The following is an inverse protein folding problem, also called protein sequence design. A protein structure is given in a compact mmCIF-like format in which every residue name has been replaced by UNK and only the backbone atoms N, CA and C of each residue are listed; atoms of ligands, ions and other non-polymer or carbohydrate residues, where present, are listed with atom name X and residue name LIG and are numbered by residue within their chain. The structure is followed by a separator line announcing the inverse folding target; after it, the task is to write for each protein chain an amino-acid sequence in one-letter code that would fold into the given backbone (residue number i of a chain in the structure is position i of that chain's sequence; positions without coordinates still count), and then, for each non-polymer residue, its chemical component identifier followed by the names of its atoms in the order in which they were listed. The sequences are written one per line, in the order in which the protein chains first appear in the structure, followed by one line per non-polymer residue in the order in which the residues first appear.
data_IF_794938329123
#
_entry.id   IF_794938329123
#
_cell.length_a   1.000
_cell.length_b   1.000
_cell.length_c   1.000
_cell.angle_alpha   90.00
_cell.angle_beta   90.00
_cell.angle_gamma   90.00
#
_symmetry.space_group_name_H-M   'P 1'
#
loop_
_entity.id
_entity.type
_entity.pdbx_description
1 polymer ?
#
# COMPACT_ATOMS: atom_id res chain seq x y z
N UNK A 1 -6.45 29.72 -32.08
CA UNK A 1 -7.30 29.14 -33.18
C UNK A 1 -6.27 29.33 -34.23
N UNK A 2 -5.38 28.13 -34.85
CA UNK A 2 -5.05 27.79 -36.62
C UNK A 2 -5.58 28.20 -37.24
N UNK A 3 -6.24 28.95 -37.99
CA UNK A 3 -7.53 28.62 -39.14
C UNK A 3 -6.77 27.54 -40.37
N UNK A 4 -5.54 27.28 -40.27
CA UNK A 4 -5.06 26.57 -41.29
C UNK A 4 -4.60 25.37 -41.25
N UNK A 5 -4.85 24.91 -40.39
CA UNK A 5 -4.77 23.64 -39.66
C UNK A 5 -6.00 22.51 -39.57
N UNK A 6 -6.32 21.28 -39.45
CA UNK A 6 -6.54 20.01 -38.67
C UNK A 6 -6.91 20.38 -37.16
N UNK A 7 -6.48 20.96 -36.67
CA UNK A 7 -5.99 21.30 -35.33
C UNK A 7 -7.51 21.71 -34.74
N UNK A 8 -8.29 21.54 -34.72
CA UNK A 8 -9.09 21.99 -34.15
C UNK A 8 -9.42 21.77 -32.50
N UNK A 9 -9.54 23.00 -32.08
CA UNK A 9 -9.97 23.18 -30.41
C UNK A 9 -11.40 22.34 -29.88
N UNK A 10 -11.23 22.12 -29.61
CA UNK A 10 -12.54 20.78 -28.45
C UNK A 10 -13.22 21.73 -27.65
N UNK A 11 -12.11 22.83 -26.65
CA UNK A 11 -12.73 22.95 -25.70
C UNK A 11 -12.96 24.88 -26.41
N UNK A 12 -13.27 25.34 -27.31
CA UNK A 12 -13.04 27.24 -28.02
C UNK A 12 -13.49 27.54 -26.23
N UNK A 13 -12.65 28.92 -26.34
CA UNK A 13 -12.53 29.91 -25.38
C UNK A 13 -12.28 29.14 -23.54
N UNK A 14 -11.40 28.23 -23.56
CA UNK A 14 -11.16 27.65 -22.61
C UNK A 14 -9.82 27.26 -22.81
N UNK A 15 -8.58 27.85 -21.69
CA UNK A 15 -6.83 27.10 -22.49
C UNK A 15 -6.88 26.03 -21.64
N UNK A 16 -5.87 24.84 -22.62
CA UNK A 16 -6.04 24.06 -22.36
C UNK A 16 -4.71 23.52 -23.08
N UNK A 17 -3.95 22.23 -22.72
CA UNK A 17 -2.66 21.92 -23.22
C UNK A 17 -2.94 20.33 -23.66
N UNK A 18 -4.04 19.41 -23.43
CA UNK A 18 -4.97 18.30 -24.10
C UNK A 18 -4.43 18.09 -25.47
N UNK A 19 -3.56 16.57 -26.07
CA UNK A 19 -3.80 16.45 -27.53
C UNK A 19 -4.08 14.80 -27.39
N UNK A 20 -4.02 14.05 -26.75
CA UNK A 20 -4.52 12.33 -26.74
C UNK A 20 -5.91 12.12 -26.63
N UNK A 21 -6.78 12.74 -26.10
CA UNK A 21 -8.18 12.50 -26.12
C UNK A 21 -8.93 14.22 -26.67
N UNK A 22 -8.95 14.87 -26.29
CA UNK A 22 -9.45 16.15 -26.92
C UNK A 22 -8.63 17.14 -26.73
N UNK A 23 -8.31 18.09 -27.92
CA UNK A 23 -7.32 18.61 -27.89
C UNK A 23 -7.53 20.32 -28.00
N UNK A 24 -6.53 20.71 -26.72
CA UNK A 24 -6.73 22.07 -26.39
C UNK A 24 -7.63 22.57 -25.36
N UNK A 25 -8.38 21.44 -24.52
CA UNK A 25 -9.00 21.18 -23.06
C UNK A 25 -8.15 21.28 -21.70
N UNK A 26 -8.75 21.42 -20.86
CA UNK A 26 -7.84 21.65 -19.60
C UNK A 26 -6.77 19.97 -19.77
N UNK A 27 -5.41 20.37 -18.61
CA UNK A 27 -5.08 19.31 -18.35
C UNK A 27 -4.04 19.39 -17.65
N UNK A 28 -4.07 19.00 -15.90
CA UNK A 28 -3.90 19.75 -14.86
C UNK A 28 -2.68 19.08 -14.68
N UNK A 29 -2.10 17.80 -15.25
CA UNK A 29 -0.73 17.41 -15.06
C UNK A 29 -0.32 17.79 -16.18
N UNK A 30 -0.12 17.56 -17.25
CA UNK A 30 0.44 17.65 -18.43
C UNK A 30 0.81 17.02 -19.09
N UNK A 31 0.65 15.41 -18.94
CA UNK A 31 0.13 14.00 -19.45
C UNK A 31 -0.09 14.30 -21.05
N UNK A 32 -1.18 14.94 -21.29
CA UNK A 32 -1.81 15.12 -22.78
C UNK A 32 -2.95 15.07 -22.69
N UNK A 33 -3.84 13.80 -21.40
CA UNK A 33 -5.41 13.67 -21.36
C UNK A 33 -5.98 14.79 -21.00
N UNK A 34 -7.41 15.19 -21.27
CA UNK A 34 -8.23 16.10 -21.07
C UNK A 34 -8.67 16.01 -19.48
N UNK A 35 -8.77 16.70 -18.63
CA UNK A 35 -9.39 16.79 -17.12
C UNK A 35 -10.52 16.67 -17.33
N UNK A 36 -11.55 15.63 -16.42
CA UNK A 36 -12.64 15.41 -16.78
C UNK A 36 -13.74 17.30 -16.71
N UNK A 37 -14.61 16.73 -17.06
CA UNK A 37 -15.90 18.37 -16.98
C UNK A 37 -17.48 17.72 -16.99
N UNK A 38 -18.43 18.15 -17.28
CA UNK A 38 -19.83 18.36 -17.15
C UNK A 38 -20.34 17.38 -18.32
N UNK A 39 -19.53 17.55 -19.33
CA UNK A 39 -19.42 16.77 -21.04
C UNK A 39 -18.46 16.28 -20.96
N UNK A 40 -17.77 15.50 -20.25
CA UNK A 40 -16.58 14.55 -20.96
C UNK A 40 -15.93 14.54 -19.63
N UNK A 41 -16.93 13.17 -18.86
CA UNK A 41 -16.10 12.48 -17.94
C UNK A 41 -15.19 10.83 -18.12
N UNK A 42 -14.65 10.69 -16.76
CA UNK A 42 -13.81 9.30 -17.07
C UNK A 42 -14.55 8.17 -18.04
N UNK A 43 -15.86 8.24 -17.72
CA UNK A 43 -16.43 7.10 -18.81
C UNK A 43 -16.21 7.38 -20.62
N UNK A 44 -15.82 8.90 -20.70
CA UNK A 44 -16.12 9.29 -21.99
C UNK A 44 -14.49 9.08 -22.44
N UNK A 45 -13.77 9.09 -21.25
CA UNK A 45 -12.23 8.80 -21.47
C UNK A 45 -11.24 10.09 -21.24
N UNK A 46 -12.00 10.90 -20.71
CA UNK A 46 -11.08 11.60 -19.57
C UNK A 46 -10.17 10.98 -18.85
N UNK A 47 -9.30 11.87 -18.24
CA UNK A 47 -8.10 11.50 -17.62
C UNK A 47 -9.13 11.18 -16.42
N UNK A 48 -8.96 10.17 -15.45
CA UNK A 48 -8.89 9.76 -14.24
C UNK A 48 -8.18 9.84 -12.82
N UNK A 49 -7.34 10.55 -13.33
CA UNK A 49 -6.05 10.81 -11.87
C UNK A 49 -5.47 12.38 -12.70
N UNK A 50 -6.40 13.66 -12.73
CA UNK A 50 -5.55 14.59 -13.40
C UNK A 50 -4.57 15.53 -12.83
N UNK A 51 -4.03 15.17 -11.79
CA UNK A 51 -2.86 15.97 -10.64
C UNK A 51 -2.04 14.84 -10.78
N UNK A 52 -1.98 13.31 -11.46
CA UNK A 52 -0.79 12.82 -10.95
C UNK A 52 -0.02 12.22 -12.86
N UNK A 53 0.85 12.84 -13.22
CA UNK A 53 1.80 12.81 -14.97
C UNK A 53 1.46 11.22 -15.04
N UNK A 54 1.07 11.10 -16.03
CA UNK A 54 1.11 9.51 -16.84
C UNK A 54 0.25 8.05 -16.32
N UNK A 55 -1.35 9.12 -15.20
CA UNK A 55 -2.05 8.24 -14.53
C UNK A 55 -3.37 8.74 -15.18
N UNK A 56 -3.62 8.26 -16.07
CA UNK A 56 -4.64 8.34 -17.13
C UNK A 56 -5.88 7.66 -17.12
N UNK A 57 -5.85 6.35 -16.88
CA UNK A 57 -6.94 5.31 -16.67
C UNK A 57 -6.74 4.94 -15.22
N UNK A 58 -8.12 4.50 -14.57
CA UNK A 58 -8.12 3.75 -12.84
C UNK A 58 -9.16 2.75 -13.44
N UNK A 59 -8.86 1.51 -13.44
CA UNK A 59 -10.13 0.59 -13.74
C UNK A 59 -10.82 0.38 -12.99
N UNK A 60 -10.63 0.42 -11.68
CA UNK A 60 -11.55 -0.19 -10.37
C UNK A 60 -11.88 1.02 -9.38
N UNK A 61 -11.34 1.78 -10.16
CA UNK A 61 -11.86 3.82 -9.28
C UNK A 61 -11.64 3.80 -7.68
N UNK A 62 -10.29 3.31 -7.44
CA UNK A 62 -9.91 3.79 -6.03
C UNK A 62 -8.67 5.00 -6.04
N UNK A 63 -8.67 5.43 -6.93
CA UNK A 63 -7.61 6.72 -7.04
C UNK A 63 -6.33 6.37 -7.20
N UNK A 64 -6.21 5.22 -7.61
CA UNK A 64 -4.71 4.89 -8.52
C UNK A 64 -4.66 4.53 -9.51
N UNK A 65 -3.45 4.56 -10.36
CA UNK A 65 -3.53 4.47 -11.81
C UNK A 65 -3.32 3.60 -12.62
N UNK A 66 -3.90 2.90 -13.59
CA UNK A 66 -3.08 1.55 -13.70
C UNK A 66 -1.71 1.47 -14.59
N UNK A 67 -1.43 2.71 -15.08
CA UNK A 67 0.10 2.74 -15.73
C UNK A 67 1.27 2.65 -14.96
N UNK A 68 1.74 1.39 -14.99
CA UNK A 68 3.19 0.76 -14.22
C UNK A 68 4.22 1.40 -14.10
N UNK A 69 4.51 2.12 -15.09
CA UNK A 69 5.12 3.20 -15.40
C UNK A 69 5.29 4.19 -14.73
N UNK A 70 4.36 4.74 -14.13
CA UNK A 70 4.50 6.10 -13.77
C UNK A 70 3.93 6.10 -12.17
N UNK A 71 3.94 7.14 -11.35
CA UNK A 71 4.02 7.16 -9.62
C UNK A 71 3.10 6.69 -9.70
N UNK A 72 3.04 6.01 -8.15
CA UNK A 72 1.97 5.54 -7.21
C UNK A 72 1.31 4.75 -8.49
N UNK A 73 1.97 3.95 -9.42
CA UNK A 73 0.77 2.84 -10.22
C UNK A 73 0.19 1.86 -8.74
N UNK A 74 -0.71 1.92 -9.75
CA UNK A 74 -2.20 0.86 -9.11
C UNK A 74 -1.50 -0.65 -9.49
N UNK A 75 -0.97 -1.60 -7.98
CA UNK A 75 -0.52 -3.10 -7.86
C UNK A 75 -2.20 -4.18 -8.20
N UNK A 76 -3.10 -3.38 -7.69
CA UNK A 76 -4.20 -4.20 -7.59
C UNK A 76 -5.51 -3.99 -9.00
N UNK A 77 -5.06 -3.26 -10.03
CA UNK A 77 -6.19 -2.99 -11.27
C UNK A 77 -7.09 -3.09 -10.84
N UNK A 78 -8.15 -4.20 -10.81
CA UNK A 78 -9.08 -4.49 -11.00
C UNK A 78 -10.10 -4.86 -9.46
N UNK A 79 -9.06 -4.39 -7.96
CA UNK A 79 -9.34 -4.64 -7.24
C UNK A 79 -9.47 -3.71 -5.83
N UNK A 80 -10.10 -2.54 -6.25
CA UNK A 80 -9.94 -1.41 -5.19
C UNK A 80 -9.43 -1.79 -3.81
N UNK A 81 -8.46 -0.62 -3.48
CA UNK A 81 -8.12 -0.83 -2.35
C UNK A 81 -7.54 0.85 -1.67
N UNK A 82 -6.86 0.47 -0.41
CA UNK A 82 -6.82 1.89 -0.07
C UNK A 82 -4.89 1.73 0.36
N UNK A 83 -4.38 1.04 -0.10
CA UNK A 83 -2.77 0.74 0.49
C UNK A 83 -1.59 1.73 -0.32
N UNK A 84 -1.09 2.32 0.18
CA UNK A 84 -0.07 2.83 0.28
C UNK A 84 1.46 2.69 0.19
N UNK A 85 1.20 2.18 1.36
CA UNK A 85 3.02 2.10 1.95
C UNK A 85 3.74 1.07 0.99
N UNK A 86 3.11 -0.04 0.39
CA UNK A 86 3.90 -1.35 -0.14
C UNK A 86 3.06 -1.71 -1.41
N UNK A 87 1.71 -1.78 -1.59
CA UNK A 87 1.53 -2.07 -2.83
C UNK A 87 0.36 -0.84 -3.36
N UNK A 88 0.63 0.20 -4.20
CA UNK A 88 -0.69 1.16 -3.83
C UNK A 88 -1.71 0.37 -4.64
N UNK A 89 -3.36 0.96 -4.43
CA UNK A 89 -4.69 0.59 -4.36
C UNK A 89 -4.29 -1.23 -4.43
N UNK A 90 -4.15 -1.11 -3.90
CA UNK A 90 -4.71 -2.62 -2.77
C UNK A 90 -5.47 -2.60 -1.52
N UNK A 91 -6.15 -3.94 -1.39
CA UNK A 91 -6.48 -4.30 -0.10
C UNK A 91 -6.10 -3.86 1.12
N UNK A 92 -7.09 -3.20 1.87
CA UNK A 92 -5.97 -2.69 3.06
C UNK A 92 -7.51 -2.55 4.08
N UNK A 93 -7.51 -3.70 4.78
CA UNK A 93 -8.61 -3.83 5.85
C UNK A 93 -8.72 -3.10 7.07
N UNK A 94 -7.52 -2.75 7.54
CA UNK A 94 -7.45 -1.96 8.80
C UNK A 94 -6.54 -0.55 8.61
N UNK A 95 -6.43 0.39 7.67
CA UNK A 95 -6.02 1.15 6.74
C UNK A 95 -4.98 1.94 7.37
N UNK A 96 -3.46 0.75 7.79
CA UNK A 96 -2.65 1.38 7.87
C UNK A 96 -1.55 1.37 7.14
N UNK A 97 -1.78 1.22 5.68
CA UNK A 97 -1.16 1.34 4.78
C UNK A 97 -0.44 0.37 4.48
N UNK A 98 -0.44 -0.74 4.31
CA UNK A 98 0.03 -2.25 4.58
C UNK A 98 -1.05 -3.41 3.50
N UNK A 99 -0.45 -3.56 2.42
CA UNK A 99 -1.59 -4.49 1.41
C UNK A 99 -1.87 -5.82 2.89
N UNK A 100 -3.01 -5.94 2.74
CA UNK A 100 -3.62 -7.35 3.15
C UNK A 100 -3.02 -8.34 2.86
N UNK A 101 -2.15 -8.08 1.83
CA UNK A 101 -1.08 -9.57 1.10
C UNK A 101 0.27 -9.23 1.84
N UNK A 102 0.68 -8.44 2.26
CA UNK A 102 2.11 -8.11 2.83
C UNK A 102 1.43 -8.24 4.47
N UNK A 103 0.80 -7.95 4.71
CA UNK A 103 0.20 -7.47 6.03
C UNK A 103 0.33 -9.24 7.01
N UNK A 104 0.73 -9.24 8.28
CA UNK A 104 0.78 -10.18 9.11
C UNK A 104 -0.27 -10.03 10.20
N UNK A 105 -0.79 -8.92 10.13
CA UNK A 105 -2.12 -8.65 11.00
C UNK A 105 -3.09 -7.70 10.44
N UNK A 106 -3.49 -7.77 9.06
CA UNK A 106 -4.35 -7.41 8.70
C UNK A 106 -5.80 -6.93 9.09
N UNK A 107 -6.17 -7.01 10.33
CA UNK A 107 -6.90 -5.91 11.05
C UNK A 107 -6.58 -5.37 12.24
N UNK A 108 -5.31 -5.04 12.39
CA UNK A 108 -4.77 -4.28 13.63
C UNK A 108 -3.84 -3.11 13.35
N UNK A 109 -3.98 -1.71 12.99
CA UNK A 109 -3.92 -1.04 11.94
C UNK A 109 -2.01 -0.21 12.67
N UNK A 110 -1.81 -1.15 13.89
CA UNK A 110 -0.37 -0.98 14.56
C UNK A 110 0.49 -1.66 14.74
N UNK A 111 0.00 -3.10 14.19
CA UNK A 111 1.21 -4.42 13.80
C UNK A 111 1.11 -4.72 12.05
N UNK A 112 2.31 -4.47 10.79
CA UNK A 112 2.08 -5.28 10.16
C UNK A 112 2.94 -6.44 9.61
N UNK A 113 4.25 -6.48 10.16
CA UNK A 113 5.39 -7.14 10.00
C UNK A 113 5.91 -8.37 11.22
N UNK A 114 6.02 -9.38 11.50
CA UNK A 114 5.99 -10.76 11.78
C UNK A 114 7.27 -11.57 11.34
N UNK A 115 8.76 -11.53 11.24
CA UNK A 115 9.73 -11.73 10.56
C UNK A 115 9.45 -13.88 10.55
N UNK A 116 9.31 -13.94 11.66
CA UNK A 116 9.27 -15.37 11.91
C UNK A 116 8.10 -16.02 11.98
N UNK A 117 7.03 -15.19 11.82
CA UNK A 117 5.57 -15.86 11.88
C UNK A 117 5.50 -16.45 13.01
N UNK A 118 5.69 -15.95 14.41
CA UNK A 118 4.87 -16.42 15.75
C UNK A 118 4.07 -15.80 16.29
N UNK A 119 3.69 -14.67 15.43
CA UNK A 119 2.17 -14.28 15.86
C UNK A 119 2.40 -12.80 16.87
N UNK A 120 3.72 -12.28 16.93
CA UNK A 120 3.88 -11.29 17.65
C UNK A 120 4.94 -10.36 16.45
N UNK A 121 4.15 -9.07 16.63
CA UNK A 121 4.84 -8.09 15.47
C UNK A 121 6.29 -8.21 16.15
N UNK A 122 6.89 -7.80 15.19
CA UNK A 122 8.53 -7.46 15.17
C UNK A 122 8.70 -6.24 16.08
N UNK A 123 8.11 -5.49 16.35
CA UNK A 123 8.37 -4.63 17.60
C UNK A 123 8.21 -3.91 18.64
N UNK A 124 7.46 -5.50 19.18
CA UNK A 124 7.11 -5.83 20.83
C UNK A 124 7.44 -7.79 20.81
N UNK A 125 8.34 -7.44 19.87
CA UNK A 125 8.96 -9.38 19.93
C UNK A 125 10.14 -8.76 20.30
N UNK A 126 10.47 -9.70 21.17
CA UNK A 126 11.86 -9.19 22.13
C UNK A 126 13.04 -10.37 20.96
N UNK A 127 12.57 -11.26 20.49
CA UNK A 127 13.47 -12.20 19.32
C UNK A 127 12.98 -12.10 18.18
N UNK A 128 12.81 -10.64 17.51
CA UNK A 128 11.57 -10.70 16.05
C UNK A 128 12.31 -12.20 15.06
N UNK A 129 13.44 -12.62 15.05
CA UNK A 129 13.86 -13.41 14.02
C UNK A 129 13.67 -15.05 14.53
N UNK A 130 13.10 -15.57 15.89
CA UNK A 130 13.21 -16.69 16.40
C UNK A 130 12.02 -16.73 16.86
N UNK A 131 11.09 -17.76 16.28
CA UNK A 131 10.15 -18.49 16.48
C UNK A 131 9.64 -18.84 17.94
N UNK A 132 8.88 -18.13 19.00
CA UNK A 132 8.80 -17.88 20.20
C UNK A 132 7.78 -17.93 20.70
N UNK A 133 7.42 -18.80 21.97
CA UNK A 133 5.57 -18.82 22.36
C UNK A 133 5.86 -17.69 23.53
N UNK A 134 7.10 -17.31 24.22
CA UNK A 134 6.79 -17.06 25.62
C UNK A 134 6.08 -15.57 25.65
N UNK A 135 5.56 -15.39 27.00
CA UNK A 135 5.29 -14.43 27.44
C UNK A 135 5.09 -13.61 28.32
N UNK A 136 5.45 -13.91 29.24
CA UNK A 136 5.64 -13.83 30.85
C UNK A 136 7.08 -12.85 31.42
N UNK A 137 8.61 -13.11 30.51
CA UNK A 137 9.68 -12.69 30.98
C UNK A 137 9.75 -12.07 29.29
N UNK A 138 10.62 -12.24 28.52
CA UNK A 138 10.72 -12.01 26.82
C UNK A 138 9.72 -12.78 26.19
N UNK A 139 8.72 -11.29 25.29
CA UNK A 139 7.91 -12.07 24.38
C UNK A 139 8.49 -12.60 22.84
N UNK A 140 7.56 -13.26 22.78
CA UNK A 140 7.98 -14.16 21.02
C UNK A 140 9.05 -14.65 21.11
N UNK A 141 9.75 -15.39 22.23
CA UNK A 141 11.21 -16.23 22.54
C UNK A 141 11.00 -17.50 22.55
N UNK A 142 11.79 -18.57 22.10
CA UNK A 142 11.73 -19.28 22.58
C UNK A 142 11.61 -20.21 23.62
N UNK A 143 9.93 -20.82 23.81
CA UNK A 143 9.57 -21.26 24.94
C UNK A 143 9.61 -22.74 24.85
N UNK A 144 10.19 -23.46 25.25
CA UNK A 144 10.93 -25.05 24.82
C UNK A 144 9.35 -25.74 25.78
N UNK A 145 8.96 -25.61 26.89
CA UNK A 145 7.86 -26.30 27.38
C UNK A 145 6.61 -25.57 27.71
N UNK A 146 6.11 -24.60 26.86
CA UNK A 146 5.27 -23.77 27.10
C UNK A 146 4.39 -23.61 28.18
N UNK A 147 5.36 -22.80 28.99
CA UNK A 147 4.74 -22.50 30.65
C UNK A 147 5.30 -20.89 30.13
N UNK A 148 4.99 -20.16 28.89
CA UNK A 148 5.23 -18.85 29.13
C UNK A 148 6.75 -18.40 29.31
N UNK A 149 7.61 -18.83 29.98
CA UNK A 149 8.64 -18.05 30.04
C UNK A 149 10.10 -18.11 29.19
N UNK A 150 10.51 -17.79 28.22
CA UNK A 150 11.53 -17.91 27.67
C UNK A 150 12.41 -18.90 28.04
N UNK A 151 12.99 -19.94 27.36
CA UNK A 151 14.39 -20.34 27.24
C UNK A 151 15.84 -20.01 27.64
N UNK A 152 16.53 -20.51 28.01
CA UNK A 152 18.11 -19.48 27.82
C UNK A 152 18.86 -19.48 26.66
N UNK A 153 19.19 -18.30 26.01
CA UNK A 153 20.33 -18.89 25.35
C UNK A 153 21.76 -18.01 25.20
N UNK A 154 22.02 -17.48 24.30
CA UNK A 154 23.84 -16.91 24.43
C UNK A 154 23.80 -15.83 25.21
N UNK A 155 22.14 -14.95 25.59
CA UNK A 155 22.33 -13.72 25.81
C UNK A 155 21.55 -13.41 26.99
N UNK A 156 20.58 -14.38 26.84
CA UNK A 156 19.71 -14.58 28.27
C UNK A 156 19.75 -16.12 29.49
N UNK A 157 20.24 -15.43 30.12
CA UNK A 157 20.74 -16.58 31.19
C UNK A 157 19.67 -16.79 32.15
N UNK A 158 19.55 -17.85 33.54
CA UNK A 158 18.46 -17.99 34.66
C UNK A 158 19.12 -17.02 35.71
N UNK A 159 20.11 -16.56 35.61
CA UNK A 159 20.35 -15.48 36.05
C UNK A 159 20.00 -13.92 35.70
N UNK A 160 19.20 -14.12 34.59
CA UNK A 160 18.59 -12.34 33.92
C UNK A 160 17.23 -13.35 34.00
N UNK A 161 16.27 -14.18 34.29
CA UNK A 161 15.39 -14.49 33.94
C UNK A 161 14.85 -15.80 33.41
N UNK A 162 15.49 -15.92 32.85
CA UNK A 162 15.35 -17.79 31.72
C UNK A 162 14.41 -18.10 32.48
N UNK A 163 14.16 -19.38 32.07
CA UNK A 163 13.42 -20.17 32.89
C UNK A 163 14.59 -21.59 33.14
N UNK A 164 14.76 -21.70 34.51
CA UNK A 164 15.01 -22.53 34.86
C UNK A 164 15.06 -23.87 35.07
N UNK A 165 13.64 -24.65 34.36
CA UNK A 165 12.91 -25.67 34.30
C UNK A 165 12.39 -25.98 32.75
N UNK A 166 13.14 -25.89 31.57
CA UNK A 166 12.99 -25.73 30.33
C UNK A 166 12.60 -27.02 29.81
N UNK A 167 11.65 -28.18 30.75
CA UNK A 167 11.18 -29.15 30.27
C UNK A 167 9.77 -29.43 31.31
N UNK A 168 9.69 -28.55 32.24
CA UNK A 168 8.52 -28.72 32.88
C UNK A 168 7.54 -27.44 33.51
N UNK A 169 6.64 -28.17 32.82
CA UNK A 169 5.32 -27.05 32.77
C UNK A 169 4.69 -26.54 34.24
#
# INVERSE_FOLDING_TARGET
DNPLGNDKDDCSGIFGQSRNDRRGCPDSDGDGWSDPDENWTVSDGADAIPDVFGQYVDTDMDGYGDNSTAPNADACVTTPGSSYADRYGCPDDDEDGVSNQNDKFPADSQRWYDADNDGFDDLVDDCPYVFGTSTIDRRGCYDQDSDGYSSQDDEWSISDGADALPLST
#
